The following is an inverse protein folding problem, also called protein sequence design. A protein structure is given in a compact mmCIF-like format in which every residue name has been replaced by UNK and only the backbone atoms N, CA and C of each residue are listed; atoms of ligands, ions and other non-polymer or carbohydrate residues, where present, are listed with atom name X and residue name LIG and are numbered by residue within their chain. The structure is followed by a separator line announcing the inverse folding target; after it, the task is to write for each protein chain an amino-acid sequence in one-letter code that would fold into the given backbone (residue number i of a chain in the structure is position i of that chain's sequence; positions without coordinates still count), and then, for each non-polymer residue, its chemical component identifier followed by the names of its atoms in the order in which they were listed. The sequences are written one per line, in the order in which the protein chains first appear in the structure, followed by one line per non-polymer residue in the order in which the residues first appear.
data_IF_700548968675
#
_entry.id   IF_700548968675
#
_cell.length_a   1.000
_cell.length_b   1.000
_cell.length_c   1.000
_cell.angle_alpha   90.00
_cell.angle_beta   90.00
_cell.angle_gamma   90.00
#
_symmetry.space_group_name_H-M   'P 1'
#
loop_
_entity.id
_entity.type
_entity.pdbx_description
1 polymer ?
#
# COMPACT_ATOMS: atom_id res chain seq x y z
N UNK A 1 17.97 35.45 28.64
CA UNK A 1 16.89 35.14 29.09
C UNK A 1 16.54 33.36 28.51
N UNK A 2 17.38 32.49 28.18
CA UNK A 2 17.12 30.73 27.78
C UNK A 2 16.24 30.51 29.00
N UNK A 3 15.09 30.60 29.04
CA UNK A 3 14.12 29.95 30.60
C UNK A 3 13.96 28.65 30.08
N UNK A 4 13.32 27.78 31.30
CA UNK A 4 12.30 26.88 30.95
C UNK A 4 11.94 26.81 29.32
N UNK A 5 10.85 27.94 29.49
CA UNK A 5 9.44 28.35 28.58
C UNK A 5 10.50 28.07 27.13
N UNK A 6 11.78 28.40 26.83
CA UNK A 6 12.08 28.45 25.38
C UNK A 6 13.00 26.64 24.64
N UNK A 7 13.20 26.54 25.75
CA UNK A 7 13.50 24.89 26.02
C UNK A 7 12.12 24.17 25.65
N UNK A 8 11.12 24.34 26.72
CA UNK A 8 9.93 23.83 25.76
C UNK A 8 9.76 23.88 24.47
N UNK A 9 9.75 24.95 24.12
CA UNK A 9 9.59 25.71 22.66
C UNK A 9 10.25 25.31 21.98
N UNK A 10 11.45 24.78 22.15
CA UNK A 10 12.24 24.03 21.25
C UNK A 10 11.87 22.20 20.85
N UNK A 11 11.92 22.00 22.01
CA UNK A 11 11.61 20.53 22.61
C UNK A 11 10.30 20.36 21.79
N UNK A 12 8.77 21.02 21.95
CA UNK A 12 7.96 20.84 21.02
C UNK A 12 7.52 20.86 19.47
N UNK A 13 8.81 21.89 19.35
CA UNK A 13 9.15 22.31 18.05
C UNK A 13 9.84 20.93 17.16
N UNK A 14 10.68 20.65 17.82
CA UNK A 14 11.41 18.81 17.50
C UNK A 14 10.64 17.48 17.24
N UNK A 15 9.80 17.63 18.52
CA UNK A 15 9.16 16.71 18.57
C UNK A 15 7.52 16.85 17.56
N UNK A 16 7.24 18.04 16.86
CA UNK A 16 6.19 17.95 15.60
C UNK A 16 7.12 17.94 14.47
N UNK A 17 8.45 18.15 14.04
CA UNK A 17 8.80 17.68 12.98
C UNK A 17 9.18 16.43 12.80
N UNK A 18 9.75 15.82 13.56
CA UNK A 18 9.71 14.73 13.90
C UNK A 18 8.45 13.22 13.76
N UNK A 19 7.54 14.08 14.58
CA UNK A 19 6.34 13.10 13.91
C UNK A 19 5.64 13.83 12.58
N UNK A 20 6.33 14.73 12.24
CA UNK A 20 5.82 15.09 10.47
C UNK A 20 6.82 13.66 9.67
N UNK A 21 7.62 13.55 9.96
CA UNK A 21 9.10 12.84 9.42
C UNK A 21 8.78 11.31 9.31
N UNK A 22 8.32 11.13 10.74
CA UNK A 22 7.92 9.35 11.07
C UNK A 22 6.62 9.58 9.75
N UNK A 23 5.42 9.95 9.90
CA UNK A 23 4.43 9.82 8.72
C UNK A 23 4.57 9.40 7.32
N UNK A 24 5.93 10.33 7.40
CA UNK A 24 6.30 10.55 5.68
C UNK A 24 6.97 9.88 5.34
N UNK A 25 7.92 8.93 6.12
CA UNK A 25 8.85 7.90 5.83
C UNK A 25 7.90 6.38 6.10
N UNK A 26 6.66 6.25 7.32
CA UNK A 26 6.15 5.19 7.10
C UNK A 26 4.80 5.28 5.88
N UNK A 27 4.62 6.21 4.99
CA UNK A 27 3.96 6.42 3.91
C UNK A 27 4.73 5.71 2.61
N UNK A 28 5.80 6.27 2.81
CA UNK A 28 6.90 6.08 1.80
C UNK A 28 7.47 4.57 1.63
N UNK A 29 7.57 4.24 2.94
CA UNK A 29 7.77 2.46 3.25
C UNK A 29 6.76 1.90 2.75
N UNK A 30 5.42 2.21 3.23
CA UNK A 30 4.12 1.28 3.43
C UNK A 30 3.93 1.28 1.45
N UNK A 31 4.35 2.58 0.45
CA UNK A 31 4.74 2.57 -0.82
C UNK A 31 5.19 1.32 -1.26
N UNK A 32 6.60 1.42 -1.12
CA UNK A 32 7.51 1.05 -1.78
C UNK A 32 7.14 -0.84 -1.48
N UNK A 33 7.07 -1.23 0.09
CA UNK A 33 6.71 -2.72 -0.22
C UNK A 33 5.65 -3.00 -0.58
N UNK A 34 4.48 -2.35 -0.88
CA UNK A 34 3.20 -2.35 -1.21
C UNK A 34 3.82 -2.61 -3.04
N UNK A 35 4.48 -2.00 -3.38
CA UNK A 35 4.62 -2.29 -4.71
C UNK A 35 5.09 -3.66 -5.20
N UNK A 36 6.31 -4.07 -4.37
CA UNK A 36 6.50 -5.65 -4.38
C UNK A 36 5.35 -6.80 -3.93
N UNK A 37 4.79 -6.27 -3.37
CA UNK A 37 3.66 -6.93 -2.65
C UNK A 37 2.17 -7.16 -3.99
N UNK A 38 2.18 -5.85 -4.75
CA UNK A 38 1.36 -5.91 -6.02
C UNK A 38 1.84 -6.91 -7.31
N UNK A 39 3.04 -6.89 -7.13
CA UNK A 39 4.01 -7.23 -8.51
C UNK A 39 3.78 -9.04 -7.74
N UNK A 40 4.07 -9.05 -7.07
CA UNK A 40 4.24 -10.84 -6.46
C UNK A 40 2.62 -11.00 -6.70
N UNK A 41 1.51 -10.26 -6.12
CA UNK A 41 0.10 -10.63 -6.76
C UNK A 41 -0.35 -10.81 -7.63
N UNK A 42 0.18 -9.75 -9.05
CA UNK A 42 0.08 -9.96 -10.20
C UNK A 42 0.03 -11.04 -10.54
N UNK A 43 2.14 -11.68 -10.37
CA UNK A 43 2.16 -12.99 -10.64
C UNK A 43 1.55 -14.24 -10.63
N UNK A 44 1.10 -14.44 -8.74
CA UNK A 44 0.38 -15.28 -9.13
C UNK A 44 -1.09 -15.36 -9.39
N UNK A 45 -1.64 -14.32 -9.31
CA UNK A 45 -2.73 -13.67 -10.25
C UNK A 45 -2.15 -14.41 -11.90
N UNK A 46 -1.87 -14.39 -12.55
CA UNK A 46 -1.60 -14.57 -13.65
C UNK A 46 -0.69 -16.00 -13.69
N UNK A 47 -0.13 -16.82 -12.98
CA UNK A 47 0.14 -18.28 -13.07
C UNK A 47 -1.35 -18.99 -13.07
N UNK A 48 -2.18 -18.46 -11.94
CA UNK A 48 -3.55 -18.89 -11.55
C UNK A 48 -4.75 -18.72 -12.88
N UNK A 49 -4.58 -17.91 -13.32
CA UNK A 49 -5.20 -17.76 -14.74
C UNK A 49 -4.74 -18.19 -16.30
N UNK A 50 -3.38 -19.02 -16.41
CA UNK A 50 -2.67 -19.32 -17.05
C UNK A 50 -3.18 -21.12 -16.76
N UNK A 51 -3.04 -21.52 -15.70
CA UNK A 51 -3.65 -23.15 -15.60
C UNK A 51 -5.28 -23.14 -15.42
N UNK A 52 -6.30 -22.28 -15.30
CA UNK A 52 -7.38 -22.46 -14.94
C UNK A 52 -8.05 -21.60 -16.00
N UNK A 53 -7.87 -20.55 -16.76
CA UNK A 53 -8.55 -19.67 -17.75
C UNK A 53 -9.46 -19.23 -17.05
N UNK A 54 -9.67 -18.68 -15.42
CA UNK A 54 -10.31 -18.14 -14.88
C UNK A 54 -10.24 -17.02 -14.86
N UNK A 55 -10.90 -15.87 -14.52
CA UNK A 55 -10.63 -14.31 -13.92
C UNK A 55 -10.93 -14.74 -12.88
N UNK A 56 -12.04 -15.17 -12.11
CA UNK A 56 -12.63 -15.18 -10.81
C UNK A 56 -10.99 -16.06 -9.79
N UNK A 57 -10.89 -16.93 -10.24
CA UNK A 57 -9.73 -17.88 -9.20
C UNK A 57 -8.47 -17.04 -9.30
N UNK A 58 -8.23 -16.53 -10.78
CA UNK A 58 -6.88 -15.66 -10.59
C UNK A 58 -7.37 -14.38 -9.69
N UNK A 59 -8.23 -13.44 -9.73
CA UNK A 59 -8.77 -12.23 -8.88
C UNK A 59 -8.76 -13.00 -7.55
N UNK A 60 -9.36 -14.06 -7.04
CA UNK A 60 -9.07 -14.75 -5.47
C UNK A 60 -7.85 -14.99 -4.92
N UNK A 61 -6.99 -15.58 -6.23
CA UNK A 61 -5.84 -15.81 -5.55
C UNK A 61 -4.75 -14.91 -5.44
N UNK A 62 -4.84 -14.09 -6.38
CA UNK A 62 -4.28 -12.64 -6.17
C UNK A 62 -4.60 -11.93 -4.88
N UNK A 63 -5.89 -11.58 -4.34
CA UNK A 63 -6.31 -11.26 -3.27
C UNK A 63 -5.85 -11.93 -1.95
N UNK A 64 -5.57 -13.38 -2.00
CA UNK A 64 -5.06 -14.54 -1.05
C UNK A 64 -3.56 -14.15 -0.38
N UNK A 65 -3.19 -14.07 -1.68
CA UNK A 65 -1.19 -13.71 -2.03
C UNK A 65 -1.33 -12.01 -1.06
N UNK A 66 -2.04 -11.29 -1.11
CA UNK A 66 -2.23 -9.79 -0.39
C UNK A 66 -2.88 -10.14 0.99
N UNK A 67 -3.34 -10.84 1.63
CA UNK A 67 -3.73 -11.24 2.77
C UNK A 67 -2.78 -12.20 3.58
N UNK A 68 -2.16 -12.41 2.50
CA UNK A 68 -0.96 -13.77 3.34
C UNK A 68 0.07 -12.26 3.49
N UNK A 69 0.16 -11.67 3.09
CA UNK A 69 1.38 -10.83 3.87
C UNK A 69 0.32 -9.26 4.62
N UNK A 70 -0.61 -9.01 4.16
CA UNK A 70 -1.03 -8.13 5.09
C UNK A 70 -2.63 -8.05 4.94
N UNK A 71 -3.07 -8.52 5.85
CA UNK A 71 -4.57 -8.91 6.08
C UNK A 71 -5.65 -7.88 6.25
N UNK A 72 -5.08 -6.61 6.43
CA UNK A 72 -5.68 -5.33 6.19
C UNK A 72 -5.55 -5.06 4.87
N UNK A 73 -4.98 -5.28 3.88
CA UNK A 73 -4.92 -4.63 2.91
C UNK A 73 -6.09 -5.20 1.62
N UNK A 74 -6.24 -4.28 1.03
CA UNK A 74 -7.41 -5.08 -0.11
C UNK A 74 -7.06 -4.66 -1.40
N UNK A 75 -7.67 -5.67 -2.24
CA UNK A 75 -7.47 -5.34 -3.84
C UNK A 75 -8.86 -5.33 -4.08
N UNK A 76 -9.19 -3.95 -4.72
CA UNK A 76 -10.68 -3.30 -5.26
C UNK A 76 -10.86 -3.85 -6.34
N UNK A 77 -11.80 -4.67 -6.97
CA UNK A 77 -12.11 -5.65 -7.78
C UNK A 77 -12.41 -4.99 -9.41
N UNK A 78 -12.70 -3.32 -9.30
CA UNK A 78 -12.84 -2.88 -9.66
C UNK A 78 -11.27 -2.46 -10.83
N UNK A 79 -10.59 -2.65 -10.29
CA UNK A 79 -9.23 -2.52 -10.35
C UNK A 79 -8.42 -3.91 -11.02
N UNK A 80 -8.93 -4.81 -10.75
CA UNK A 80 -8.45 -5.95 -11.54
C UNK A 80 -8.61 -6.11 -12.76
N UNK A 81 -7.68 -6.14 -13.86
CA UNK A 81 -7.97 -6.12 -15.32
C UNK A 81 -6.95 -7.13 -15.71
N UNK A 82 -7.44 -7.68 -16.63
CA UNK A 82 -6.87 -8.65 -17.70
C UNK A 82 -6.44 -8.73 -18.96
N UNK A 83 -5.76 -7.66 -19.69
CA UNK A 83 -5.27 -7.71 -20.77
C UNK A 83 -5.65 -8.73 -21.55
N UNK A 84 -5.92 -8.09 -23.11
CA UNK A 84 -6.41 -9.14 -24.46
C UNK A 84 -5.00 -10.47 -24.65
N UNK A 85 -4.03 -9.87 -23.96
CA UNK A 85 -2.61 -10.57 -24.46
C UNK A 85 -2.32 -11.27 -23.36
N UNK A 86 -3.31 -11.37 -22.14
CA UNK A 86 -3.02 -11.92 -20.95
C UNK A 86 -2.73 -11.45 -19.71
N UNK A 87 -1.68 -10.30 -19.91
CA UNK A 87 -1.24 -9.51 -18.95
C UNK A 87 -2.41 -9.29 -17.85
N UNK A 88 -1.86 -9.29 -16.75
CA UNK A 88 -2.84 -9.18 -15.63
C UNK A 88 -2.56 -8.12 -14.65
N UNK A 89 -3.13 -7.48 -13.88
CA UNK A 89 -2.83 -6.11 -13.46
C UNK A 89 -4.06 -5.68 -12.10
N UNK A 90 -3.43 -5.34 -11.46
CA UNK A 90 -4.19 -5.30 -9.95
C UNK A 90 -3.79 -3.90 -8.96
N UNK A 91 -4.12 -3.88 -8.58
CA UNK A 91 -3.82 -1.93 -7.08
C UNK A 91 -4.37 -2.87 -6.11
N UNK A 92 -3.27 -2.96 -5.01
CA UNK A 92 -3.20 -3.13 -3.76
C UNK A 92 -3.29 -1.45 -2.95
N UNK A 93 -4.35 -1.54 -2.35
CA UNK A 93 -4.49 -0.50 -1.22
C UNK A 93 -4.49 -0.98 0.05
N UNK A 94 -3.77 -0.03 1.10
CA UNK A 94 -3.10 -0.34 2.18
C UNK A 94 -2.95 1.06 3.02
N UNK A 95 -3.33 0.87 4.51
CA UNK A 95 -3.45 2.09 5.45
C UNK A 95 -2.30 1.83 6.00
N UNK A 96 -0.96 3.21 5.69
CA UNK A 96 0.68 3.14 6.61
C UNK A 96 0.30 3.88 7.88
N UNK A 97 0.86 2.99 8.85
CA UNK A 97 1.07 3.10 10.08
C UNK A 97 1.66 4.51 10.78
N UNK A 98 0.86 5.39 10.48
CA UNK A 98 1.21 6.75 11.01
C UNK A 98 0.60 7.30 12.68
N UNK A 99 0.91 8.05 12.77
CA UNK A 99 0.52 8.86 14.18
C UNK A 99 -0.52 10.11 13.95
N UNK A 100 -0.27 11.00 12.99
CA UNK A 100 -0.99 12.29 12.82
C UNK A 100 -2.28 11.89 11.99
N UNK A 101 -1.94 11.52 10.95
CA UNK A 101 -2.58 10.83 9.40
C UNK A 101 -3.34 10.37 9.89
N UNK A 102 -3.22 8.84 11.32
CA UNK A 102 -4.08 8.24 11.28
C UNK A 102 -5.24 8.92 12.76
N UNK A 103 -5.09 10.20 13.10
CA UNK A 103 -5.70 10.93 14.54
C UNK A 103 -6.48 11.62 14.02
N UNK A 104 -5.66 12.47 13.07
CA UNK A 104 -6.45 13.63 12.48
C UNK A 104 -7.33 13.28 11.27
N UNK A 105 -8.55 13.47 11.21
CA UNK A 105 -9.90 13.04 10.50
C UNK A 105 -9.69 13.89 9.01
N UNK A 106 -9.64 14.60 9.10
CA UNK A 106 -9.14 15.64 7.47
C UNK A 106 -7.48 15.13 6.94
N UNK A 107 -7.40 14.31 7.75
CA UNK A 107 -5.77 13.69 7.24
C UNK A 107 -6.11 12.21 6.85
N UNK A 108 -7.09 11.60 7.47
CA UNK A 108 -6.53 10.20 7.06
C UNK A 108 -6.50 9.26 5.90
N UNK A 109 -6.91 9.86 5.11
CA UNK A 109 -6.88 9.50 3.60
C UNK A 109 -5.54 9.77 2.90
N UNK A 110 -4.78 11.02 3.21
CA UNK A 110 -3.02 10.72 2.72
C UNK A 110 -2.20 9.78 3.36
N UNK A 111 -3.01 8.75 4.76
CA UNK A 111 -2.27 7.77 4.81
C UNK A 111 -2.42 6.45 4.16
N UNK A 112 -3.78 6.48 3.04
CA UNK A 112 -3.96 5.23 2.34
C UNK A 112 -3.12 5.39 0.85
N UNK A 113 -2.43 4.40 1.13
CA UNK A 113 -1.33 4.05 -0.15
C UNK A 113 -1.99 2.71 -1.42
N UNK A 114 -1.97 3.72 -2.48
CA UNK A 114 -2.27 2.68 -3.75
C UNK A 114 -1.02 2.19 -4.36
N UNK A 115 -1.08 0.90 -4.66
CA UNK A 115 0.07 0.74 -5.43
C UNK A 115 -0.48 -0.67 -6.59
N UNK A 116 0.06 0.04 -7.68
CA UNK A 116 -0.04 -0.95 -9.29
C UNK A 116 0.77 -2.18 -8.87
N UNK A 117 0.02 -3.44 -9.32
CA UNK A 117 0.71 -4.32 -9.63
C UNK A 117 0.67 -5.19 -11.33
N UNK A 118 2.00 -5.40 -11.89
CA UNK A 118 1.14 -5.46 -13.20
C UNK A 118 2.41 -6.84 -13.84
N UNK A 119 1.30 -8.02 -14.46
CA UNK A 119 2.78 -8.86 -15.22
C UNK A 119 2.73 -8.69 -16.87
N UNK A 120 3.85 -8.93 -17.32
CA UNK A 120 3.44 -9.00 -19.18
C UNK A 120 2.95 -9.79 -18.82
N UNK A 121 2.35 -10.31 -20.47
CA UNK A 121 2.07 -11.89 -20.84
C UNK A 121 3.10 -12.95 -20.82
N UNK A 122 2.42 -13.77 -20.63
CA UNK A 122 3.39 -15.33 -20.52
C UNK A 122 3.98 -15.25 -22.25
N UNK A 123 5.30 -16.07 -22.41
CA UNK A 123 5.95 -15.69 -23.48
C UNK A 123 5.15 -17.28 -24.21
#
# INVERSE_FOLDING_TARGET
MTGLAGWLTAGAALAAVSLVGFDAVSVGATRLSGADLAAAAALRASGTLERTGSIERAWADGVARVHESDPTATVPRERFRVDADGGVHLVVRRTARTHLLARVPALRDRAVVEVDGSTPPAP
#
